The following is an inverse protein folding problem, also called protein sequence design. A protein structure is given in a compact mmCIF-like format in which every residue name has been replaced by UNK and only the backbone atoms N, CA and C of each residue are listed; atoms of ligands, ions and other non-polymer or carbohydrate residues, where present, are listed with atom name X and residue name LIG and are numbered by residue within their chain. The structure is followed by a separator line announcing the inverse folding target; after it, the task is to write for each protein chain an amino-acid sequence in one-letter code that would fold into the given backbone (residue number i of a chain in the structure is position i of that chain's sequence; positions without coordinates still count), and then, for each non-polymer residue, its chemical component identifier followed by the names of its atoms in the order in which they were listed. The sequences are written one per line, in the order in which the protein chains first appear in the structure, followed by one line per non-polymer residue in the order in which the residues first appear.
data_IF_140763648580
#
_entry.id   IF_140763648580
#
_cell.length_a   1.000
_cell.length_b   1.000
_cell.length_c   1.000
_cell.angle_alpha   90.00
_cell.angle_beta   90.00
_cell.angle_gamma   90.00
#
_symmetry.space_group_name_H-M   'P 1'
#
loop_
_entity.id
_entity.type
_entity.pdbx_description
1 polymer ?
#
# COMPACT_ATOMS: atom_id res chain seq x y z
N UNK A 1 0.78 23.20 -3.29
CA UNK A 1 0.67 21.50 -2.74
C UNK A 1 1.06 21.25 -1.37
N UNK A 2 0.60 20.71 -0.70
CA UNK A 2 0.83 20.72 1.00
C UNK A 2 0.70 18.61 0.80
N UNK A 3 1.40 18.38 2.11
CA UNK A 3 1.27 17.03 2.54
C UNK A 3 1.10 17.13 3.49
N UNK A 4 -0.26 15.92 3.70
CA UNK A 4 -0.90 16.28 5.15
C UNK A 4 -1.00 14.63 5.41
N UNK A 5 -1.33 14.23 7.08
CA UNK A 5 -1.61 12.96 7.08
C UNK A 5 -3.29 13.29 7.39
N UNK A 6 -4.11 11.86 6.66
CA UNK A 6 -5.22 11.97 6.03
C UNK A 6 -5.62 11.82 7.86
N UNK A 7 -7.32 12.73 7.76
CA UNK A 7 -8.17 12.43 8.83
C UNK A 7 -9.56 11.77 8.12
N UNK A 8 -10.16 11.61 9.17
CA UNK A 8 -12.01 11.00 8.44
C UNK A 8 -12.37 12.60 7.94
N UNK A 9 -12.07 13.41 7.64
CA UNK A 9 -12.83 15.06 7.05
C UNK A 9 -12.73 14.51 5.39
N UNK A 10 -11.29 13.38 5.02
CA UNK A 10 -10.98 13.42 3.81
C UNK A 10 -11.82 12.33 3.30
N UNK A 11 -12.23 11.29 3.98
CA UNK A 11 -12.35 9.66 3.99
C UNK A 11 -13.90 9.80 2.43
N UNK A 12 -14.46 10.79 3.23
CA UNK A 12 -15.98 11.07 1.86
C UNK A 12 -15.47 11.32 0.73
N UNK A 13 -14.19 12.55 0.85
CA UNK A 13 -14.20 13.22 -0.63
C UNK A 13 -13.49 12.77 -1.04
N UNK A 14 -12.22 11.63 -1.13
CA UNK A 14 -11.07 11.26 -1.41
C UNK A 14 -11.51 9.61 -2.22
N UNK A 15 -12.33 8.81 -1.45
CA UNK A 15 -12.58 7.38 -1.60
C UNK A 15 -12.17 7.07 -2.58
N UNK A 16 -13.12 7.12 -3.83
CA UNK A 16 -12.63 6.56 -4.91
C UNK A 16 -11.05 7.07 -5.85
N UNK A 17 -10.56 7.99 -5.38
CA UNK A 17 -9.62 8.74 -6.18
C UNK A 17 -8.14 7.77 -4.87
N UNK A 18 -7.77 7.43 -3.93
CA UNK A 18 -7.54 6.83 -2.68
C UNK A 18 -7.58 5.68 -3.79
N UNK A 19 -8.56 4.82 -3.54
CA UNK A 19 -8.57 3.00 -4.46
C UNK A 19 -8.02 3.75 -5.75
N UNK A 20 -8.31 4.17 -6.58
CA UNK A 20 -7.31 4.33 -7.80
C UNK A 20 -5.88 4.20 -7.29
N UNK A 21 -5.43 5.47 -6.74
CA UNK A 21 -4.11 5.43 -6.26
C UNK A 21 -3.84 4.17 -5.83
N UNK A 22 -3.92 3.48 -4.82
CA UNK A 22 -3.68 2.20 -4.37
C UNK A 22 -3.73 1.21 -4.88
N UNK A 23 -4.32 0.83 -6.35
CA UNK A 23 -4.52 -0.18 -7.06
C UNK A 23 -3.73 -0.01 -7.82
N UNK A 24 -3.00 1.17 -8.70
CA UNK A 24 -2.22 1.81 -9.15
C UNK A 24 -0.75 1.16 -8.61
N UNK A 25 -0.77 1.19 -7.48
CA UNK A 25 0.58 0.52 -7.05
C UNK A 25 1.12 -1.31 -7.04
N UNK A 26 0.45 -1.45 -7.55
CA UNK A 26 0.62 -2.85 -7.89
C UNK A 26 -1.13 -3.85 -8.52
N UNK A 27 -1.43 -3.40 -9.90
CA UNK A 27 -2.71 -3.86 -10.41
C UNK A 27 -2.92 -5.36 -10.97
N UNK A 28 -1.49 -5.86 -11.17
CA UNK A 28 -1.57 -7.81 -11.42
C UNK A 28 -2.12 -8.15 -9.99
N UNK A 29 -1.30 -7.70 -8.45
CA UNK A 29 -1.07 -7.80 -7.43
C UNK A 29 -2.48 -8.10 -7.16
N UNK A 30 -2.42 -6.83 -6.45
CA UNK A 30 -4.71 -6.66 -6.14
C UNK A 30 -5.64 -7.30 -7.36
N UNK A 31 -5.77 -7.43 -8.34
CA UNK A 31 -6.51 -8.26 -8.74
C UNK A 31 -6.63 -9.68 -8.57
N UNK A 32 -5.18 -10.33 -8.54
CA UNK A 32 -5.15 -11.75 -8.38
C UNK A 32 -5.43 -11.97 -6.73
N UNK A 33 -5.12 -10.98 -5.90
CA UNK A 33 -5.62 -11.41 -4.02
C UNK A 33 -7.30 -10.93 -4.02
N UNK A 34 -7.83 -9.84 -4.65
CA UNK A 34 -9.25 -9.65 -4.09
C UNK A 34 -10.06 -10.74 -5.37
N UNK A 35 -9.08 -11.57 -6.64
CA UNK A 35 -10.05 -11.84 -7.33
C UNK A 35 -11.04 -10.93 -8.29
N UNK A 36 -10.38 -10.29 -8.72
CA UNK A 36 -11.00 -9.08 -9.58
C UNK A 36 -10.44 -7.53 -8.83
N UNK A 37 -10.93 -6.52 -9.77
CA UNK A 37 -10.65 -4.93 -9.63
C UNK A 37 -11.84 -4.63 -8.33
N UNK A 38 -13.28 -4.88 -8.43
CA UNK A 38 -14.46 -4.44 -8.06
C UNK A 38 -14.17 -4.81 -6.68
N UNK A 39 -13.99 -6.23 -6.05
CA UNK A 39 -13.98 -6.16 -4.68
C UNK A 39 -12.84 -5.61 -4.18
N UNK A 40 -11.76 -5.05 -4.96
CA UNK A 40 -10.55 -4.52 -4.44
C UNK A 40 -11.38 -3.28 -3.90
N UNK A 41 -11.60 -2.78 -4.60
CA UNK A 41 -12.15 -0.78 -5.19
C UNK A 41 -12.82 -0.97 -3.43
N UNK A 42 -14.04 -1.99 -3.05
CA UNK A 42 -15.05 -2.39 -2.43
C UNK A 42 -14.46 -2.37 -1.02
N UNK A 43 -13.46 -3.73 -0.89
CA UNK A 43 -12.51 -3.92 0.42
C UNK A 43 -11.34 -2.49 0.64
N UNK A 44 -11.26 -2.27 0.03
CA UNK A 44 -10.12 -0.56 -0.08
C UNK A 44 -10.98 0.55 0.92
N UNK A 45 -11.97 0.83 -0.29
CA UNK A 45 -12.92 1.90 0.51
C UNK A 45 -13.52 1.52 2.14
N UNK A 46 -13.77 0.26 2.37
CA UNK A 46 -14.20 0.10 3.65
C UNK A 46 -13.36 -0.01 4.18
N UNK A 47 -11.88 -0.16 4.41
CA UNK A 47 -11.14 0.00 5.00
C UNK A 47 -10.77 1.33 4.54
N UNK A 48 -10.95 2.22 4.17
CA UNK A 48 -10.20 3.67 3.87
C UNK A 48 -11.33 4.26 5.08
N UNK A 49 -11.89 4.50 5.26
CA UNK A 49 -12.87 5.14 6.10
C UNK A 49 -13.13 4.27 8.03
N UNK A 50 -11.75 2.86 7.55
CA UNK A 50 -12.56 2.50 8.89
C UNK A 50 -10.82 2.36 9.86
N UNK A 51 -10.61 3.14 10.85
CA UNK A 51 -9.21 3.48 11.17
C UNK A 51 -8.86 2.01 12.12
N UNK A 52 -6.94 1.69 12.00
CA UNK A 52 -6.46 0.94 12.04
C UNK A 52 -6.46 -0.18 11.83
N UNK A 53 -7.09 -0.11 10.50
CA UNK A 53 -7.18 -0.95 8.99
C UNK A 53 -5.54 -0.87 8.42
N UNK A 54 -5.33 -1.86 7.46
CA UNK A 54 -4.12 -1.82 6.13
C UNK A 54 -4.12 -0.41 5.36
N UNK A 55 -5.67 -0.18 4.80
CA UNK A 55 -5.83 1.12 4.04
C UNK A 55 -6.22 2.03 4.57
N UNK A 56 -6.32 2.29 5.94
CA UNK A 56 -6.95 3.67 6.44
C UNK A 56 -6.19 4.75 6.59
N UNK A 57 -7.11 5.69 6.72
CA UNK A 57 -6.55 7.18 7.00
C UNK A 57 -5.39 7.63 7.67
N UNK A 58 -5.75 6.46 8.34
CA UNK A 58 -5.15 7.00 9.73
C UNK A 58 -3.31 6.69 9.94
N UNK A 59 -3.66 5.77 8.59
CA UNK A 59 -2.12 5.28 8.15
C UNK A 59 -1.65 6.02 6.45
N UNK A 60 -2.18 7.18 6.23
CA UNK A 60 -2.15 7.62 5.05
C UNK A 60 -1.60 9.24 5.16
N UNK A 61 -0.79 9.50 4.36
CA UNK A 61 -0.36 10.86 4.02
C UNK A 61 -0.78 10.90 2.23
N UNK A 62 -1.30 12.19 2.70
CA UNK A 62 -2.20 12.76 1.10
C UNK A 62 -0.97 14.52 0.52
N UNK A 63 -0.85 13.56 -0.95
CA UNK A 63 -0.47 15.06 -1.52
C UNK A 63 -1.42 15.86 -2.23
N UNK A 64 -1.75 16.97 -1.68
CA UNK A 64 -2.64 18.09 -1.99
C UNK A 64 -2.72 19.48 -2.57
N UNK A 65 -3.16 19.56 -3.34
CA UNK A 65 -3.13 21.34 -4.50
C UNK A 65 -4.67 21.88 -3.88
N UNK A 66 -4.91 22.48 -2.82
CA UNK A 66 -6.29 23.05 -2.54
C UNK A 66 -6.95 21.54 -2.71
N UNK A 67 -8.00 21.40 -3.07
CA UNK A 67 -8.82 20.74 -3.12
C UNK A 67 -8.28 18.81 -3.91
N UNK A 68 -7.70 19.05 -4.55
CA UNK A 68 -7.03 18.08 -5.38
C UNK A 68 -5.87 17.04 -5.14
N UNK A 69 -6.26 15.93 -4.63
CA UNK A 69 -5.39 14.57 -4.40
C UNK A 69 -5.10 14.40 -5.63
N UNK A 70 -3.40 14.76 -5.31
CA UNK A 70 -2.15 14.35 -6.34
C UNK A 70 -1.53 13.24 -6.46
N UNK A 71 -1.61 12.71 -4.98
CA UNK A 71 -1.07 11.61 -4.71
C UNK A 71 -0.83 10.96 -3.24
N UNK A 72 -0.82 10.00 -2.68
CA UNK A 72 -0.70 8.72 -1.41
C UNK A 72 0.64 8.74 -0.94
N UNK A 73 0.81 8.38 0.08
CA UNK A 73 1.62 7.56 0.81
C UNK A 73 0.55 6.58 2.03
N UNK A 74 0.93 5.42 1.60
CA UNK A 74 0.68 4.61 3.21
C UNK A 74 1.45 3.95 3.95
N UNK A 75 1.86 4.47 5.14
CA UNK A 75 2.84 4.07 5.73
C UNK A 75 2.64 4.08 7.00
N UNK A 76 2.98 3.16 7.79
CA UNK A 76 3.70 3.13 9.49
C UNK A 76 4.64 2.04 10.16
N UNK A 77 4.86 2.63 11.37
CA UNK A 77 5.96 1.64 11.94
C UNK A 77 5.46 -0.04 12.07
N UNK A 78 6.43 -0.81 11.53
CA UNK A 78 6.07 -1.97 10.99
C UNK A 78 5.76 -3.20 11.85
N UNK A 79 5.62 -2.81 12.88
CA UNK A 79 4.69 -3.80 14.03
C UNK A 79 3.28 -3.67 14.22
N UNK A 80 2.70 -2.45 13.13
CA UNK A 80 1.34 -2.00 13.23
C UNK A 80 0.85 -2.72 11.56
N UNK A 81 1.86 -3.58 11.12
CA UNK A 81 1.30 -3.93 9.32
C UNK A 81 0.62 -5.44 9.76
N UNK A 82 0.86 -6.20 10.30
CA UNK A 82 0.42 -7.94 11.19
C UNK A 82 -1.24 -7.27 11.47
N UNK A 83 -1.27 -6.33 12.36
CA UNK A 83 -2.65 -5.93 13.14
C UNK A 83 -3.51 -5.22 12.24
N UNK A 84 -3.33 -4.29 11.38
CA UNK A 84 -3.70 -3.42 10.23
C UNK A 84 -4.24 -4.05 9.49
N UNK A 85 -3.53 -5.79 9.00
CA UNK A 85 -3.95 -6.47 7.87
C UNK A 85 -4.86 -7.36 8.47
N UNK A 86 -4.92 -7.84 10.01
CA UNK A 86 -5.87 -8.30 10.46
C UNK A 86 -7.21 -8.15 10.59
N UNK A 87 -7.03 -6.43 11.03
CA UNK A 87 -8.17 -5.76 10.92
C UNK A 87 -8.74 -5.34 9.54
N UNK A 88 -8.70 -5.92 8.86
CA UNK A 88 -9.32 -6.01 7.36
C UNK A 88 -10.92 -7.24 7.56
N UNK A 89 -10.39 -8.10 8.51
CA UNK A 89 -11.25 -9.44 7.98
C UNK A 89 -12.46 -8.95 9.09
N UNK A 90 -13.05 -7.84 9.76
CA UNK A 90 -13.78 -7.44 10.17
C UNK A 90 -15.10 -6.95 9.35
N UNK A 91 -14.23 -6.46 8.21
CA UNK A 91 -14.98 -5.94 6.78
C UNK A 91 -16.19 -6.90 6.27
N UNK A 92 -15.59 -8.33 6.08
CA UNK A 92 -15.62 -9.23 5.30
C UNK A 92 -17.86 -9.57 5.18
N UNK A 93 -18.19 -9.67 6.37
CA UNK A 93 -19.53 -10.00 6.74
C UNK A 93 -20.50 -9.02 6.07
N UNK A 94 -19.96 -7.69 6.32
CA UNK A 94 -21.01 -6.79 5.83
C UNK A 94 -20.82 -6.67 4.23
N UNK A 95 -19.51 -7.14 3.59
CA UNK A 95 -19.20 -7.49 1.91
C UNK A 95 -20.27 -8.66 1.57
N UNK A 96 -20.29 -9.70 2.78
CA UNK A 96 -21.03 -10.80 1.81
C UNK A 96 -22.92 -10.33 2.31
N UNK A 97 -22.92 -10.11 3.26
CA UNK A 97 -24.26 -9.75 3.39
C UNK A 97 -24.70 -8.18 2.39
N UNK A 98 -23.97 -7.93 1.55
CA UNK A 98 -24.16 -6.45 0.60
C UNK A 98 -24.21 -7.75 -0.37
N UNK A 99 -23.83 -8.83 -0.50
CA UNK A 99 -24.19 -9.42 -1.75
C UNK A 99 -22.70 -9.09 -2.62
N UNK A 100 -22.19 -8.72 -2.57
CA UNK A 100 -20.57 -7.98 -2.85
C UNK A 100 -19.37 -9.33 -3.00
N UNK A 101 -19.67 -10.27 -2.41
CA UNK A 101 -18.39 -11.06 -2.12
C UNK A 101 -19.31 -12.85 -1.62
N UNK A 102 -19.31 -13.60 -2.61
CA UNK A 102 -19.67 -14.99 -1.85
C UNK A 102 -18.86 -15.84 -1.27
N UNK A 103 -19.24 -16.73 -0.69
CA UNK A 103 -18.29 -17.66 0.27
C UNK A 103 -17.11 -18.44 -0.67
N UNK A 104 -17.83 -18.97 -1.88
CA UNK A 104 -16.70 -19.51 -2.45
C UNK A 104 -15.73 -18.23 -3.45
N UNK A 105 -15.78 -17.67 -3.44
CA UNK A 105 -15.24 -16.02 -3.80
C UNK A 105 -13.86 -15.67 -2.71
N UNK A 106 -14.75 -15.45 -1.28
CA UNK A 106 -13.78 -15.39 0.16
C UNK A 106 -13.00 -16.61 0.09
N UNK A 107 -13.30 -17.79 -0.22
CA UNK A 107 -12.27 -19.00 -0.19
C UNK A 107 -11.17 -19.06 -1.04
N UNK A 108 -11.38 -17.91 -2.31
CA UNK A 108 -10.28 -18.31 -3.41
C UNK A 108 -9.63 -16.77 -3.19
N UNK A 109 -9.99 -16.00 -2.31
CA UNK A 109 -9.14 -14.92 -1.73
C UNK A 109 -8.02 -15.37 -1.07
N UNK A 110 -9.16 -15.88 0.37
CA UNK A 110 -8.27 -16.64 1.35
C UNK A 110 -6.69 -17.28 0.44
N UNK A 111 -6.99 -18.43 -0.19
CA UNK A 111 -5.73 -19.24 -1.17
C UNK A 111 -4.63 -18.51 -1.76
N UNK A 112 -5.47 -17.20 -1.93
CA UNK A 112 -4.82 -15.89 -3.42
C UNK A 112 -3.34 -15.38 -2.24
N UNK A 113 -4.37 -14.74 -1.27
CA UNK A 113 -3.81 -14.08 -0.05
C UNK A 113 -2.41 -15.11 0.45
N UNK A 114 -3.19 -16.35 0.56
CA UNK A 114 -2.12 -17.71 1.13
C UNK A 114 -0.79 -17.34 -0.14
N UNK A 115 -1.19 -17.50 -1.23
CA UNK A 115 0.54 -17.94 -2.24
C UNK A 115 0.87 -16.34 -2.50
N UNK A 116 0.34 -15.54 -2.00
CA UNK A 116 1.21 -14.41 -1.85
C UNK A 116 2.27 -13.96 -1.06
N UNK A 117 1.65 -14.83 0.39
CA UNK A 117 2.59 -14.41 1.34
C UNK A 117 3.68 -15.02 1.26
N UNK A 118 4.35 -15.50 0.40
CA UNK A 118 5.42 -16.21 -0.20
C UNK A 118 6.43 -15.26 -0.53
N UNK A 119 5.63 -13.59 -1.06
CA UNK A 119 6.80 -12.72 -1.36
C UNK A 119 6.54 -11.75 -0.26
N UNK A 120 5.78 -12.25 1.13
CA UNK A 120 5.92 -11.05 2.51
C UNK A 120 7.24 -11.39 2.95
N UNK A 121 8.68 -10.65 2.70
CA UNK A 121 9.45 -10.75 4.10
C UNK A 121 9.30 -10.21 5.24
N UNK A 122 9.53 -11.22 6.41
CA UNK A 122 9.56 -10.36 7.69
C UNK A 122 10.14 -8.64 7.56
N UNK A 123 9.01 -7.96 8.08
CA UNK A 123 9.68 -6.55 8.52
C UNK A 123 10.21 -6.20 9.65
N UNK A 124 11.47 -5.97 9.59
CA UNK A 124 12.17 -5.78 10.94
C UNK A 124 11.11 -4.89 12.10
N UNK A 125 11.22 -4.48 13.28
CA UNK A 125 10.59 -4.00 14.28
C UNK A 125 10.79 -2.29 14.31
N UNK A 126 12.18 -2.17 13.92
CA UNK A 126 12.64 -0.57 13.89
C UNK A 126 12.38 -0.26 12.36
N UNK A 127 11.74 -0.12 11.73
CA UNK A 127 11.81 0.66 10.74
C UNK A 127 9.97 0.84 10.29
N UNK A 128 10.22 2.13 9.28
CA UNK A 128 8.88 2.78 9.04
C UNK A 128 8.81 2.00 7.52
N UNK A 129 7.67 1.46 7.68
CA UNK A 129 7.34 0.75 6.13
C UNK A 129 6.61 1.09 5.26
N UNK A 130 6.53 1.87 4.33
CA UNK A 130 5.68 1.98 2.77
C UNK A 130 4.96 1.09 2.73
N UNK A 131 3.72 0.90 2.68
CA UNK A 131 2.90 -0.53 1.80
C UNK A 131 2.44 0.08 0.46
N UNK A 132 1.89 1.28 0.34
CA UNK A 132 2.03 2.00 -1.10
C UNK A 132 2.42 3.31 -0.80
N UNK A 133 2.53 3.73 -2.07
CA UNK A 133 3.25 5.49 -2.49
C UNK A 133 2.63 4.96 -4.49
N UNK A 134 1.65 6.21 -4.41
CA UNK A 134 1.12 6.37 -5.33
C UNK A 134 1.33 8.20 -5.84
N UNK A 135 1.46 8.54 -7.28
CA UNK A 135 1.11 9.43 -7.87
C UNK A 135 0.32 9.50 -8.99
N UNK A 136 -0.79 10.15 -9.22
CA UNK A 136 -1.86 10.41 -10.29
C UNK A 136 -1.08 10.34 -11.57
N UNK A 137 -0.99 10.02 -12.60
CA UNK A 137 -0.37 9.67 -13.65
C UNK A 137 0.01 11.11 -14.28
N UNK A 138 -1.02 11.51 -14.49
CA UNK A 138 -0.76 13.58 -14.82
C UNK A 138 0.03 14.61 -14.16
N UNK A 139 0.22 13.98 -12.53
CA UNK A 139 1.00 14.70 -11.99
C UNK A 139 2.41 14.24 -11.68
N UNK A 140 2.91 13.00 -12.63
CA UNK A 140 4.18 12.67 -12.42
C UNK A 140 5.43 13.47 -13.08
N UNK A 141 6.52 13.40 -12.31
CA UNK A 141 7.74 14.08 -12.47
C UNK A 141 7.41 15.31 -12.38
N UNK A 142 6.72 16.01 -11.10
CA UNK A 142 6.75 17.17 -10.93
C UNK A 142 7.30 17.36 -9.27
N UNK A 143 7.62 16.23 -8.66
CA UNK A 143 8.41 16.15 -7.32
C UNK A 143 7.49 15.58 -6.19
N UNK A 144 6.34 15.24 -6.57
CA UNK A 144 5.38 14.69 -5.40
C UNK A 144 6.09 13.81 -5.02
N UNK A 145 6.56 12.54 -5.61
CA UNK A 145 6.67 11.42 -4.65
C UNK A 145 7.88 11.74 -3.97
N UNK A 146 8.81 12.69 -4.33
CA UNK A 146 10.19 13.27 -3.27
C UNK A 146 9.76 13.48 -2.82
N UNK A 147 8.79 14.34 -2.16
CA UNK A 147 8.18 14.99 -1.12
C UNK A 147 7.14 13.76 0.05
N UNK A 148 6.38 13.17 -1.09
CA UNK A 148 6.04 12.43 0.09
C UNK A 148 7.02 11.25 0.56
N UNK A 149 7.89 11.21 0.15
CA UNK A 149 8.85 10.16 0.34
C UNK A 149 9.96 10.97 1.77
N UNK A 150 10.34 12.05 1.28
CA UNK A 150 10.98 12.49 2.57
C UNK A 150 9.74 12.91 3.73
N UNK A 151 8.73 13.05 3.61
CA UNK A 151 7.86 13.04 4.73
C UNK A 151 7.46 11.36 5.44
N UNK A 152 8.06 10.26 4.94
CA UNK A 152 7.80 8.90 5.26
C UNK A 152 9.49 9.26 6.08
N UNK A 153 10.39 9.41 5.34
CA UNK A 153 11.83 9.38 6.06
C UNK A 153 11.69 10.05 7.64
N UNK A 154 11.32 11.40 7.13
CA UNK A 154 10.73 12.43 8.24
C UNK A 154 9.70 11.78 9.63
N UNK A 155 8.88 11.26 9.46
CA UNK A 155 8.95 10.22 10.52
C UNK A 155 8.76 8.94 11.04
N UNK A 156 9.98 8.42 10.35
CA UNK A 156 10.51 7.10 10.42
C UNK A 156 11.81 7.90 11.73
N UNK A 157 12.50 9.16 11.38
CA UNK A 157 13.40 9.72 12.23
C UNK A 157 13.03 9.99 12.99
N UNK A 158 11.92 10.97 13.06
CA UNK A 158 11.31 11.12 14.21
C UNK A 158 10.52 10.18 14.96
N UNK A 159 10.48 9.18 14.55
CA UNK A 159 10.13 8.04 15.97
C UNK A 159 11.50 6.98 16.27
N UNK A 160 12.38 7.65 15.39
CA UNK A 160 13.73 7.09 15.94
C UNK A 160 13.98 5.81 15.48
N UNK A 161 13.27 5.32 14.39
CA UNK A 161 13.52 4.10 13.82
C UNK A 161 14.58 4.30 12.77
N UNK A 162 15.24 3.19 12.42
CA UNK A 162 16.56 2.41 12.10
C UNK A 162 16.93 2.54 10.38
N UNK A 163 15.76 2.66 9.42
CA UNK A 163 15.51 2.46 8.04
C UNK A 163 14.17 2.37 7.80
N UNK A 164 13.78 3.03 6.65
CA UNK A 164 12.76 2.71 5.96
C UNK A 164 12.30 1.69 4.68
N UNK A 165 11.77 0.83 4.83
CA UNK A 165 11.50 -0.30 3.80
C UNK A 165 9.98 -0.03 3.27
N UNK A 166 10.37 -0.76 1.82
CA UNK A 166 8.86 -0.73 1.23
C UNK A 166 9.41 -2.23 -0.14
N UNK A 167 8.08 -2.76 -0.64
CA UNK A 167 8.05 -4.07 -1.38
C UNK A 167 7.65 -3.37 -2.39
N UNK A 168 8.32 -3.87 -3.47
CA UNK A 168 7.96 -3.63 -4.92
C UNK A 168 8.34 -4.55 -6.32
N UNK A 169 7.25 -4.54 -7.08
CA UNK A 169 7.52 -5.24 -7.98
C UNK A 169 8.26 -5.18 -8.79
N UNK A 170 9.61 -6.15 -9.21
CA UNK A 170 10.84 -5.90 -9.97
C UNK A 170 11.15 -5.23 -11.51
N UNK A 171 9.54 -5.44 -11.63
CA UNK A 171 9.72 -4.66 -13.24
C UNK A 171 8.59 -3.48 -13.36
N UNK A 172 8.40 -3.18 -12.28
CA UNK A 172 7.89 -1.54 -11.81
C UNK A 172 8.78 -0.75 -12.09
N UNK A 173 8.43 0.34 -12.81
CA UNK A 173 9.60 1.51 -13.18
C UNK A 173 9.87 2.88 -12.22
N UNK A 174 8.72 2.45 -10.91
CA UNK A 174 9.38 2.63 -9.46
C UNK A 174 10.21 2.47 -8.96
N UNK A 175 11.61 1.48 -9.26
CA UNK A 175 12.59 0.97 -8.73
C UNK A 175 13.47 2.17 -9.19
N UNK A 176 13.74 2.41 -10.16
CA UNK A 176 14.49 3.30 -10.65
C UNK A 176 14.34 4.75 -9.52
N UNK A 177 13.25 5.21 -9.27
CA UNK A 177 12.73 6.22 -8.40
C UNK A 177 13.11 5.98 -6.87
N UNK A 178 13.13 4.77 -6.76
CA UNK A 178 13.78 4.52 -5.25
C UNK A 178 15.27 4.41 -4.96
N UNK A 179 16.06 3.81 -6.09
CA UNK A 179 17.28 3.54 -6.15
C UNK A 179 17.87 5.30 -6.66
N UNK A 180 16.95 5.99 -7.47
CA UNK A 180 17.47 7.81 -7.07
C UNK A 180 17.52 8.27 -5.88
N UNK A 181 16.68 7.69 -4.67
CA UNK A 181 16.43 8.61 -3.97
C UNK A 181 17.67 7.61 -2.25
N UNK A 182 18.68 6.77 -3.18
CA UNK A 182 19.51 5.91 -2.61
C UNK A 182 19.18 4.76 -1.81
N UNK A 183 17.95 4.07 -2.56
CA UNK A 183 16.91 2.99 -1.48
C UNK A 183 18.12 1.58 -2.03
N UNK A 184 18.50 0.74 -1.03
CA UNK A 184 19.32 -0.79 -2.29
C UNK A 184 17.88 -1.79 -2.07
N UNK A 185 18.11 -2.39 -3.12
CA UNK A 185 17.47 -4.01 -2.54
C UNK A 185 18.56 -4.75 -1.58
N UNK A 186 17.26 -5.50 -0.61
CA UNK A 186 18.06 -6.19 0.25
C UNK A 186 17.59 -7.67 -0.10
N UNK A 187 16.47 -7.80 -0.54
CA UNK A 187 16.84 -9.38 -1.07
C UNK A 187 15.24 -9.18 -2.27
N UNK A 188 15.34 -10.30 -3.11
CA UNK A 188 14.08 -10.67 -4.30
C UNK A 188 13.62 -11.78 -3.79
N UNK A 189 12.23 -11.79 -3.81
CA UNK A 189 11.29 -13.07 -3.55
C UNK A 189 10.42 -13.57 -4.47
N UNK A 190 10.50 -14.60 -5.10
CA UNK A 190 9.24 -15.66 -5.92
C UNK A 190 8.56 -16.00 -5.09
N UNK A 191 6.90 -16.06 -5.55
CA UNK A 191 5.99 -16.70 -5.32
C UNK A 191 5.78 -17.72 -6.46
N UNK A 192 5.97 -19.32 -6.43
CA UNK A 192 5.53 -19.54 -7.59
C UNK A 192 4.22 -19.88 -8.29
N UNK A 193 3.14 -20.03 -7.55
CA UNK A 193 2.01 -19.80 -8.07
C UNK A 193 1.61 -18.19 -8.65
N UNK A 194 1.65 -17.55 -8.00
CA UNK A 194 1.69 -15.87 -8.35
C UNK A 194 2.39 -15.63 -9.81
N UNK A 195 3.83 -16.00 -9.69
CA UNK A 195 4.59 -15.66 -10.74
C UNK A 195 4.00 -16.56 -12.33
N UNK A 196 2.94 -17.94 -12.32
CA UNK A 196 2.14 -17.62 -12.73
C UNK A 196 1.27 -17.40 -13.87
N UNK A 197 0.19 -16.40 -12.51
CA UNK A 197 -0.37 -15.16 -12.72
C UNK A 197 0.24 -13.69 -13.66
N UNK A 198 1.64 -13.72 -13.51
CA UNK A 198 1.66 -12.31 -14.23
C UNK A 198 2.46 -11.87 -12.91
N UNK A 199 2.41 -12.51 -11.78
CA UNK A 199 3.13 -11.29 -10.50
C UNK A 199 4.27 -11.56 -10.49
N UNK A 200 5.51 -10.94 -11.09
CA UNK A 200 6.72 -10.65 -11.34
C UNK A 200 7.52 -11.21 -9.46
N UNK A 201 8.54 -11.02 -9.79
CA UNK A 201 9.65 -10.82 -8.44
C UNK A 201 9.05 -9.41 -7.43
N UNK A 202 9.32 -9.68 -6.18
CA UNK A 202 9.03 -8.63 -5.13
C UNK A 202 10.63 -8.24 -5.08
N UNK A 203 10.85 -6.94 -4.90
CA UNK A 203 11.81 -6.49 -4.00
C UNK A 203 11.59 -5.77 -2.91
N UNK A 204 12.17 -6.23 -1.43
CA UNK A 204 12.16 -5.40 -0.29
C UNK A 204 13.86 -4.56 -0.89
N UNK A 205 13.16 -3.19 -0.74
CA UNK A 205 14.01 -2.02 -0.43
C UNK A 205 14.01 -1.31 0.57
N UNK A 206 15.42 -1.02 1.05
CA UNK A 206 15.68 -0.17 2.20
C UNK A 206 16.43 1.55 1.85
N UNK A 207 16.07 2.12 2.75
CA UNK A 207 16.99 3.29 3.18
C UNK A 207 17.17 3.42 4.52
N UNK A 208 18.65 3.56 5.28
CA UNK A 208 19.04 4.20 6.34
C UNK A 208 18.80 5.15 6.76
N UNK A 209 17.56 5.40 8.13
CA UNK A 209 17.74 6.60 8.69
C UNK A 209 18.74 6.77 9.20
N UNK A 210 19.42 8.12 9.51
CA UNK A 210 20.34 8.73 10.34
C UNK A 210 19.61 9.73 11.71
#
# INVERSE_FOLDING_TARGET
MEIVQATEAHTERYADEFADLLYATGPVTYEYQFDGRDLCDQVVKASWVTPGTLFAYDGTTLALDGDELLGIEVGFHAPEFGPRKKALAPLWPALIEAGEVSDERLARIAEHTYQCSYLNVAIPSSVYYIHALAVKESQRRRGIGVKLMQNAIEKGTRAGLRALHLDVLSDNPAVEFYRSLGMECLVETTAPVPLQHGIPMEMRMALNLK
#
